data_IF_778580828805
#
_entry.id   IF_778580828805
#
_cell.length_a   1.000
_cell.length_b   1.000
_cell.length_c   1.000
_cell.angle_alpha   90.00
_cell.angle_beta   90.00
_cell.angle_gamma   90.00
#
_symmetry.space_group_name_H-M   'P 1'
#
loop_
_entity.id
_entity.type
_entity.pdbx_description
1 polymer ?
#
# COMPACT_ATOMS: atom_id res chain seq x y z
N UNK A 1 -2.43 -1.70 -5.61
CA UNK A 1 -2.65 -1.43 -6.93
C UNK A 1 -2.13 -2.92 -7.74
N UNK A 2 -1.49 -4.21 -7.54
CA UNK A 2 -1.40 -4.68 -8.27
C UNK A 2 -3.08 -5.30 -8.52
N UNK A 3 -2.91 -5.91 -7.76
CA UNK A 3 -4.83 -6.12 -8.11
C UNK A 3 -5.66 -5.41 -8.03
N UNK A 4 -5.67 -4.23 -8.20
CA UNK A 4 -6.51 -3.16 -8.68
C UNK A 4 -6.34 -3.00 -10.02
N UNK A 5 -4.98 -2.93 -10.47
CA UNK A 5 -4.30 -3.07 -12.25
C UNK A 5 -5.50 -4.17 -12.75
N UNK A 6 -4.78 -5.68 -11.92
CA UNK A 6 -5.73 -6.85 -12.60
C UNK A 6 -7.40 -6.64 -13.18
N UNK A 7 -7.75 -5.88 -11.88
CA UNK A 7 -9.71 -5.98 -11.68
C UNK A 7 -10.03 -4.80 -12.91
N UNK A 8 -9.25 -3.87 -13.27
CA UNK A 8 -9.68 -2.89 -14.31
C UNK A 8 -9.13 -3.19 -15.61
N UNK A 9 -7.39 -4.15 -15.80
CA UNK A 9 -7.40 -4.26 -17.34
C UNK A 9 -7.66 -5.67 -17.90
N UNK A 10 -8.39 -6.44 -16.90
CA UNK A 10 -8.15 -8.08 -17.21
C UNK A 10 -6.93 -8.61 -17.19
N UNK A 11 -6.01 -8.42 -16.68
CA UNK A 11 -4.47 -8.92 -16.72
C UNK A 11 -3.63 -8.46 -15.59
N UNK A 12 -2.71 -8.89 -15.02
CA UNK A 12 -2.02 -8.43 -14.03
C UNK A 12 -0.72 -7.78 -14.73
N UNK A 13 -0.30 -6.92 -14.09
CA UNK A 13 0.90 -5.81 -14.55
C UNK A 13 1.84 -6.85 -14.21
N UNK A 14 3.07 -5.94 -14.69
CA UNK A 14 4.52 -6.41 -14.05
C UNK A 14 4.40 -6.12 -12.64
N UNK A 15 5.20 -7.05 -11.60
CA UNK A 15 5.17 -7.24 -10.16
C UNK A 15 5.74 -6.35 -9.77
N UNK A 16 6.64 -5.28 -10.58
CA UNK A 16 7.24 -4.73 -10.00
C UNK A 16 7.05 -2.77 -10.76
N UNK A 17 6.07 -2.91 -11.56
CA UNK A 17 5.22 -1.87 -12.11
C UNK A 17 5.12 -0.79 -11.09
N UNK A 18 4.57 -0.80 -9.38
CA UNK A 18 4.43 0.05 -8.58
C UNK A 18 5.47 -0.02 -7.99
N UNK A 19 6.82 -0.36 -8.53
CA UNK A 19 8.15 0.34 -7.17
C UNK A 19 8.72 1.83 -6.57
N UNK A 20 7.56 2.41 -7.25
CA UNK A 20 7.99 4.00 -6.95
C UNK A 20 7.17 4.26 -5.66
N UNK A 21 6.25 3.46 -5.36
CA UNK A 21 5.22 3.80 -3.67
C UNK A 21 5.89 2.90 -2.70
N UNK A 22 6.62 1.83 -3.33
CA UNK A 22 6.98 0.94 -1.90
C UNK A 22 7.60 1.78 -1.18
N UNK A 23 8.48 1.53 0.07
CA UNK A 23 8.29 1.85 1.54
C UNK A 23 9.60 2.77 1.44
N UNK A 24 9.67 4.36 1.62
CA UNK A 24 10.47 5.02 2.00
C UNK A 24 9.95 6.32 3.14
N UNK A 25 11.18 6.91 3.67
CA UNK A 25 10.68 7.98 4.04
C UNK A 25 9.81 9.28 4.00
N UNK A 26 9.09 10.05 4.31
CA UNK A 26 8.39 10.95 4.33
C UNK A 26 6.75 10.54 3.63
N UNK A 27 6.84 11.43 2.77
CA UNK A 27 5.81 11.60 1.37
C UNK A 27 6.91 11.08 0.26
N UNK A 28 5.69 9.98 -0.33
CA UNK A 28 6.36 9.50 -1.68
C UNK A 28 4.79 9.51 -2.69
N UNK A 29 5.15 9.82 -3.98
CA UNK A 29 4.14 9.90 -5.08
C UNK A 29 4.61 9.57 -6.38
N UNK A 30 3.14 8.73 -6.97
CA UNK A 30 3.59 8.55 -8.20
C UNK A 30 1.87 8.60 -9.18
N UNK A 31 2.65 8.84 -10.30
CA UNK A 31 1.25 8.08 -11.14
C UNK A 31 1.34 7.11 -12.32
N UNK A 32 0.04 6.53 -12.38
CA UNK A 32 0.03 5.26 -12.77
C UNK A 32 -1.28 5.37 -14.15
N UNK A 33 -0.96 4.47 -14.94
CA UNK A 33 -2.14 4.25 -15.81
C UNK A 33 -3.18 3.42 -15.41
N UNK A 34 -3.91 3.44 -15.38
CA UNK A 34 -5.51 1.78 -15.05
C UNK A 34 -6.59 2.52 -15.96
N UNK A 35 -6.68 1.54 -16.52
CA UNK A 35 -8.06 1.65 -17.92
C UNK A 35 -7.90 2.76 -18.34
N UNK A 36 -7.32 3.19 -19.21
CA UNK A 36 -7.24 4.35 -19.62
C UNK A 36 -6.95 5.73 -19.14
N UNK A 37 -6.58 5.70 -17.91
CA UNK A 37 -7.21 7.17 -16.54
C UNK A 37 -6.03 6.71 -15.35
N UNK A 38 -5.59 8.11 -15.68
CA UNK A 38 -4.42 8.52 -15.10
C UNK A 38 -4.83 8.59 -13.63
N UNK A 39 -3.81 7.88 -12.47
CA UNK A 39 -4.21 7.60 -10.86
C UNK A 39 -3.11 8.39 -10.56
N UNK A 40 -3.27 9.34 -9.51
CA UNK A 40 -2.20 9.54 -8.78
C UNK A 40 -2.22 9.34 -7.33
N UNK A 41 -1.09 8.45 -7.05
CA UNK A 41 -1.04 7.89 -5.50
C UNK A 41 0.14 8.68 -4.74
N UNK A 42 0.07 8.36 -3.54
CA UNK A 42 0.45 9.29 -2.26
C UNK A 42 0.94 7.82 -1.10
N UNK A 43 1.96 7.65 -0.65
CA UNK A 43 2.32 7.12 0.45
C UNK A 43 3.26 7.69 1.51
N UNK A 44 2.18 8.11 2.57
CA UNK A 44 2.91 8.77 3.73
C UNK A 44 3.16 8.34 4.84
N UNK A 45 4.58 8.19 5.36
CA UNK A 45 4.87 7.76 6.80
C UNK A 45 5.10 8.62 7.62
N UNK A 46 4.74 8.42 8.92
CA UNK A 46 4.21 9.11 9.92
C UNK A 46 3.30 10.56 10.12
N UNK A 47 2.96 10.36 11.20
CA UNK A 47 1.70 10.78 11.84
C UNK A 47 1.74 12.40 11.61
N UNK A 48 2.81 12.95 12.00
CA UNK A 48 3.40 14.75 11.15
C UNK A 48 2.99 14.81 9.67
N UNK A 49 3.95 13.83 8.85
CA UNK A 49 3.76 13.90 7.15
C UNK A 49 2.45 13.44 6.91
N UNK A 50 1.31 13.09 7.52
CA UNK A 50 0.34 12.49 7.24
C UNK A 50 -0.88 14.06 7.65
N UNK A 51 -0.36 14.53 8.49
CA UNK A 51 -0.84 15.72 8.61
C UNK A 51 -1.36 17.05 7.84
N UNK A 52 0.60 16.86 7.69
CA UNK A 52 0.89 17.83 6.57
C UNK A 52 0.13 17.54 5.42
N UNK A 53 0.27 16.38 4.96
CA UNK A 53 -0.76 15.93 3.77
C UNK A 53 -2.23 16.52 3.66
N UNK A 54 -3.03 15.99 4.86
CA UNK A 54 -4.12 16.52 5.11
C UNK A 54 -4.50 18.21 4.83
N UNK A 55 -3.99 18.57 5.57
CA UNK A 55 -3.75 20.34 5.56
C UNK A 55 -3.70 20.75 3.95
N UNK A 56 -2.54 20.21 3.40
CA UNK A 56 -2.86 20.57 1.85
C UNK A 56 -3.69 19.61 1.00
N UNK A 57 -4.43 18.84 1.27
CA UNK A 57 -5.51 18.51 0.08
C UNK A 57 -6.61 18.90 0.99
N UNK A 58 -6.58 19.53 1.90
CA UNK A 58 -7.63 20.47 2.66
C UNK A 58 -7.88 21.80 2.03
N UNK A 59 -6.53 22.34 1.94
CA UNK A 59 -6.31 23.71 1.00
C UNK A 59 -5.90 23.38 -0.35
N UNK A 60 -6.39 22.38 -0.98
CA UNK A 60 -6.72 22.34 -2.73
C UNK A 60 -4.91 22.20 -3.05
N UNK A 61 -4.32 22.29 -2.07
CA UNK A 61 -2.85 22.47 -2.90
C UNK A 61 -1.74 20.88 -3.96
N UNK A 62 -3.09 19.86 -3.31
CA UNK A 62 -2.67 18.69 -3.90
C UNK A 62 -3.52 17.84 -3.97
N UNK A 63 -3.59 17.17 -5.25
CA UNK A 63 -5.15 15.49 -4.90
C UNK A 63 -4.62 14.69 -5.30
N UNK A 64 -4.89 13.33 -4.70
CA UNK A 64 -4.74 12.29 -5.03
C UNK A 64 -5.98 11.45 -5.23
N UNK A 65 -6.07 10.34 -5.98
CA UNK A 65 -7.31 9.14 -5.88
C UNK A 65 -6.56 8.35 -4.93
N UNK A 66 -5.54 7.73 -4.50
CA UNK A 66 -5.02 6.81 -3.50
C UNK A 66 -4.02 7.48 -2.67
N UNK A 67 -4.41 7.56 -1.18
CA UNK A 67 -3.37 7.48 -0.78
C UNK A 67 -3.71 6.49 0.82
N UNK A 68 -2.12 6.10 0.62
CA UNK A 68 -1.72 5.10 1.84
C UNK A 68 -0.73 5.90 2.92
N UNK A 69 -1.61 5.95 4.02
CA UNK A 69 -1.01 5.99 5.53
C UNK A 69 -0.52 5.42 6.28
N UNK A 70 0.72 5.08 6.48
CA UNK A 70 1.69 4.53 7.64
C UNK A 70 1.92 5.28 8.89
N UNK A 71 1.56 4.91 9.86
CA UNK A 71 1.33 5.56 11.57
C UNK A 71 3.36 6.27 11.69
N UNK A 72 3.34 5.01 11.60
CA UNK A 72 5.01 4.37 11.76
C UNK A 72 5.72 5.55 10.55
N UNK A 73 6.99 6.45 11.16
CA UNK A 73 7.81 6.86 10.23
C UNK A 73 8.71 6.68 9.67
N UNK A 74 8.85 5.16 9.54
CA UNK A 74 9.99 4.40 8.67
C UNK A 74 8.87 3.34 8.22
N UNK A 75 7.72 3.22 8.19
CA UNK A 75 6.99 2.22 8.21
C UNK A 75 6.95 1.06 8.71
N UNK A 76 6.55 -0.50 8.21
CA UNK A 76 6.59 -1.50 8.76
C UNK A 76 7.94 -2.53 9.22
N UNK A 77 8.64 -1.69 8.71
CA UNK A 77 10.14 -2.39 8.24
C UNK A 77 10.94 -1.80 9.98
N UNK A 78 10.31 -0.89 10.84
CA UNK A 78 10.64 -0.54 11.94
C UNK A 78 9.89 0.12 12.90
N UNK A 79 8.60 -0.50 12.38
CA UNK A 79 7.64 0.27 13.38
C UNK A 79 7.09 -0.40 14.52
N UNK A 80 6.75 -0.08 15.22
CA UNK A 80 5.86 -1.16 16.80
C UNK A 80 6.11 -2.45 16.87
N UNK A 81 6.47 -3.50 17.82
CA UNK A 81 6.71 -4.43 17.33
C UNK A 81 7.73 -4.90 16.75
N UNK A 82 8.54 -4.22 16.00
CA UNK A 82 9.90 -4.87 15.08
C UNK A 82 10.90 -4.63 16.24
N UNK A 83 11.89 -5.70 16.40
CA UNK A 83 13.31 -5.56 16.74
C UNK A 83 14.13 -4.17 17.24
N UNK A 84 14.38 -3.57 18.03
CA UNK A 84 14.88 -2.55 18.36
C UNK A 84 16.64 -2.62 17.75
N UNK A 85 16.78 -2.12 16.38
CA UNK A 85 18.15 -1.87 16.35
C UNK A 85 18.74 -0.57 15.87
N UNK A 86 19.67 0.35 16.49
CA UNK A 86 19.60 1.65 16.39
C UNK A 86 20.65 2.01 14.74
N UNK A 87 20.35 1.64 13.75
CA UNK A 87 21.24 2.02 12.81
C UNK A 87 20.36 2.29 10.91
N UNK A 88 21.15 3.02 10.41
CA UNK A 88 20.61 3.00 8.56
C UNK A 88 21.11 2.24 8.02
N UNK A 89 21.77 1.05 8.78
CA UNK A 89 22.08 -0.33 7.76
C UNK A 89 21.09 -1.44 7.98
N UNK A 90 20.11 -1.16 9.14
CA UNK A 90 19.11 -2.32 9.39
C UNK A 90 18.16 -2.01 8.64
N UNK A 91 17.44 -0.65 8.82
CA UNK A 91 16.33 -0.29 7.74
C UNK A 91 16.21 -0.90 6.19
N UNK A 92 17.77 -0.43 5.31
CA UNK A 92 17.90 -0.76 4.32
C UNK A 92 18.36 -2.51 3.55
N UNK A 93 19.18 -3.03 5.12
CA UNK A 93 19.13 -4.97 5.09
C UNK A 93 17.35 -5.59 5.55
N UNK A 94 16.33 -5.09 6.24
CA UNK A 94 15.31 -5.78 6.05
C UNK A 94 14.01 -5.08 5.02
N UNK A 95 14.43 -3.73 4.50
CA UNK A 95 13.78 -3.36 2.74
C UNK A 95 14.15 -4.38 2.01
N UNK A 96 15.88 -4.68 2.10
CA UNK A 96 16.16 -5.45 0.92
C UNK A 96 15.39 -7.37 0.81
N UNK A 97 15.69 -7.17 2.65
CA UNK A 97 15.54 -8.57 2.79
C UNK A 97 13.72 -8.99 2.32
N UNK A 98 13.04 -7.86 2.58
CA UNK A 98 11.11 -8.15 2.38
C UNK A 98 11.60 -7.72 0.41
N UNK A 99 11.91 -7.65 -0.21
CA UNK A 99 12.10 -7.09 -1.72
C UNK A 99 12.46 -8.85 -2.22
N UNK A 100 13.74 -8.90 -1.68
CA UNK A 100 13.96 -10.42 -1.99
C UNK A 100 13.34 -11.18 -1.69
N UNK A 101 12.21 -11.52 -0.19
CA UNK A 101 11.08 -12.63 -0.63
C UNK A 101 9.78 -12.35 -1.43
N UNK A 102 9.83 -10.95 -1.68
CA UNK A 102 8.70 -10.65 -3.07
C UNK A 102 9.41 -11.44 -4.37
N UNK A 103 10.41 -11.03 -4.41
CA UNK A 103 11.15 -11.30 -5.50
C UNK A 103 11.00 -12.94 -5.90
N UNK A 104 11.58 -13.96 -5.30
CA UNK A 104 11.20 -15.01 -5.25
C UNK A 104 10.07 -15.71 -4.42
N UNK A 105 9.25 -14.97 -4.22
CA UNK A 105 7.65 -15.81 -4.04
C UNK A 105 7.20 -15.95 -5.45
N UNK A 106 6.29 -17.41 -5.25
CA UNK A 106 6.35 -18.13 -6.58
C UNK A 106 4.78 -17.31 -6.58
N UNK A 107 4.00 -16.67 -6.17
CA UNK A 107 2.92 -15.83 -5.63
C UNK A 107 2.98 -14.94 -5.09
N UNK A 108 3.36 -13.89 -6.47
CA UNK A 108 3.43 -12.39 -6.00
C UNK A 108 2.15 -11.47 -6.34
N UNK A 109 0.83 -11.81 -6.79
CA UNK A 109 -0.24 -11.35 -7.15
C UNK A 109 -1.41 -11.86 -6.09
N UNK A 110 -2.21 -11.12 -5.05
CA UNK A 110 -3.04 -11.49 -4.40
C UNK A 110 -3.97 -12.50 -4.98
N UNK A 111 -4.21 -12.32 -5.91
CA UNK A 111 -5.17 -12.96 -7.03
C UNK A 111 -4.98 -14.23 -7.62
N UNK A 112 -3.85 -14.57 -7.05
CA UNK A 112 -3.21 -15.77 -7.57
C UNK A 112 -3.18 -16.42 -6.07
N UNK A 113 -3.48 -15.98 -5.10
CA UNK A 113 -3.14 -16.91 -3.74
C UNK A 113 -4.91 -17.63 -3.63
N UNK A 114 -4.40 -19.21 -3.75
CA UNK A 114 -5.54 -19.63 -3.67
C UNK A 114 -6.70 -19.91 -2.51
N UNK A 115 -5.79 -19.42 -1.22
CA UNK A 115 -6.27 -19.62 -0.07
C UNK A 115 -7.44 -18.12 0.31
N UNK A 116 -6.62 -16.74 -0.33
CA UNK A 116 -7.06 -15.80 -0.26
C UNK A 116 -8.41 -15.41 -0.99
N UNK A 117 -8.48 -16.09 -2.49
CA UNK A 117 -9.63 -16.50 -3.52
C UNK A 117 -10.47 -16.80 -2.52
N UNK A 118 -10.14 -18.52 -2.08
CA UNK A 118 -11.32 -18.94 -1.25
C UNK A 118 -11.73 -18.30 -0.40
N UNK A 119 -11.12 -17.34 0.82
CA UNK A 119 -11.73 -16.42 1.62
C UNK A 119 -12.27 -15.66 1.35
N UNK A 120 -12.23 -14.87 -0.05
CA UNK A 120 -13.19 -13.95 -0.43
C UNK A 120 -14.48 -14.69 -1.43
N UNK A 121 -14.43 -16.06 -1.51
CA UNK A 121 -15.44 -16.45 -2.23
C UNK A 121 -16.57 -17.16 -1.56
N UNK A 122 -16.27 -17.94 -0.07
CA UNK A 122 -16.75 -18.09 0.75
C UNK A 122 -17.49 -17.92 2.28
N UNK A 123 -16.13 -17.04 2.39
CA UNK A 123 -16.05 -16.28 4.01
C UNK A 123 -16.59 -14.68 3.67
N UNK A 124 -15.96 -14.02 3.07
CA UNK A 124 -16.26 -12.69 2.35
C UNK A 124 -17.21 -12.46 2.36
N UNK A 125 -17.96 -13.05 0.94
CA UNK A 125 -19.19 -12.61 -0.40
C UNK A 125 -20.00 -12.06 0.79
N UNK A 126 -20.26 -10.63 0.15
CA UNK A 126 -21.47 -9.61 0.49
C UNK A 126 -20.95 -9.37 1.98
N UNK A 127 -19.67 -9.68 2.94
CA UNK A 127 -19.80 -8.97 4.12
C UNK A 127 -18.05 -8.03 4.07
N UNK A 128 -17.95 -7.53 2.48
CA UNK A 128 -16.48 -7.57 2.69
C UNK A 128 -16.56 -5.86 3.15
N UNK A 129 -17.43 -5.04 3.05
CA UNK A 129 -17.78 -3.71 3.73
C UNK A 129 -17.79 -3.99 4.72
N UNK A 130 -18.52 -4.55 5.87
CA UNK A 130 -19.10 -4.82 7.16
C UNK A 130 -17.43 -4.92 7.51
N UNK A 131 -17.14 -6.22 7.15
CA UNK A 131 -15.95 -6.43 7.88
C UNK A 131 -14.59 -5.60 7.55
N UNK A 132 -14.34 -5.31 6.00
CA UNK A 132 -12.84 -4.55 5.98
C UNK A 132 -13.07 -3.03 5.71
N UNK A 133 -14.19 -2.84 5.64
CA UNK A 133 -14.00 -1.06 5.68
C UNK A 133 -14.41 -0.41 7.18
N UNK A 134 -14.22 0.32 7.83
CA UNK A 134 -14.73 1.45 9.02
C UNK A 134 -15.50 2.37 8.53
N UNK A 135 -16.72 2.14 8.86
CA UNK A 135 -17.65 3.31 8.79
C UNK A 135 -17.80 4.45 10.12
N UNK A 136 -17.07 5.51 9.59
CA UNK A 136 -17.30 6.91 10.26
C UNK A 136 -18.40 7.42 10.33
N UNK A 137 -19.26 7.24 9.84
CA UNK A 137 -20.46 7.98 9.90
C UNK A 137 -21.84 6.92 11.14
N UNK A 138 -21.38 6.06 11.55
CA UNK A 138 -22.26 5.73 13.13
C UNK A 138 -21.27 6.17 14.28
N UNK A 139 -20.50 7.13 14.13
CA UNK A 139 -19.89 7.71 15.60
C UNK A 139 -20.56 9.02 15.44
#
# INVERSE_FOLDING_TARGET
LRTAAYLVNGENPDPDAFAAVRTGPGLREAEYELGGSKIRCAVVSGLGNARKLIQDLKAGRVQYDFVEVMACRRGCILGGGQPVHPGPRTKRSRQEGIYRVDLSSNVRFSNKNPLLMELYDNFLTGKEHKLLHRNLSEE
#
